data_IF_648254393540
#
_entry.id   IF_648254393540
#
_cell.length_a   1.000
_cell.length_b   1.000
_cell.length_c   1.000
_cell.angle_alpha   90.00
_cell.angle_beta   90.00
_cell.angle_gamma   90.00
#
_symmetry.space_group_name_H-M   'P 1'
#
loop_
_entity.id
_entity.type
_entity.pdbx_description
1 polymer ?
#
# COMPACT_ATOMS: atom_id res chain seq x y z
N UNK A 1 1.37 25.07 9.79
CA UNK A 1 1.21 24.01 9.03
C UNK A 1 1.92 22.60 9.37
N UNK A 2 3.52 22.72 9.70
CA UNK A 2 4.28 21.65 9.49
C UNK A 2 4.20 20.59 11.14
N UNK A 3 4.25 21.41 11.89
CA UNK A 3 3.66 21.18 13.73
C UNK A 3 2.68 20.05 13.46
N UNK A 4 1.61 20.12 12.71
CA UNK A 4 0.08 19.58 13.08
C UNK A 4 -0.02 18.26 12.41
N UNK A 5 0.70 18.05 11.28
CA UNK A 5 1.33 17.01 10.36
C UNK A 5 2.12 15.51 11.69
N UNK A 6 3.09 16.32 12.06
CA UNK A 6 3.80 16.02 12.65
C UNK A 6 3.02 15.58 14.29
N UNK A 7 2.14 16.22 14.61
CA UNK A 7 1.81 15.84 15.51
C UNK A 7 0.65 14.76 15.30
N UNK A 8 0.01 14.52 14.44
CA UNK A 8 -1.23 13.59 14.05
C UNK A 8 0.06 12.45 13.81
N UNK A 9 0.77 12.29 12.67
CA UNK A 9 1.75 11.04 12.72
C UNK A 9 2.31 10.39 14.01
N UNK A 10 3.34 11.41 14.89
CA UNK A 10 3.63 10.76 16.23
C UNK A 10 2.06 10.46 17.20
N UNK A 11 1.11 10.91 17.07
CA UNK A 11 0.20 9.97 17.72
C UNK A 11 -0.83 8.72 16.67
N UNK A 12 -0.61 9.04 15.46
CA UNK A 12 -1.32 7.49 15.03
C UNK A 12 -0.29 6.29 15.02
N UNK A 13 1.45 6.83 15.18
CA UNK A 13 2.18 6.07 15.18
C UNK A 13 2.17 5.31 16.72
N UNK A 14 2.08 6.07 17.85
CA UNK A 14 1.71 6.40 19.04
C UNK A 14 0.67 4.68 19.31
N UNK A 15 -0.54 4.79 18.38
CA UNK A 15 -1.94 3.96 18.78
C UNK A 15 -1.64 3.08 17.83
N UNK A 16 -0.97 3.17 16.56
CA UNK A 16 -0.59 1.56 16.36
C UNK A 16 0.39 0.96 16.81
N UNK A 17 1.03 1.14 17.69
CA UNK A 17 2.26 0.71 18.97
C UNK A 17 1.50 0.05 19.57
N UNK A 18 0.65 0.73 20.45
CA UNK A 18 -0.51 0.53 21.21
C UNK A 18 -1.23 -0.80 21.55
N UNK A 19 -1.99 -0.39 20.05
CA UNK A 19 -2.92 -1.48 19.21
C UNK A 19 -2.59 -2.68 19.26
N UNK A 20 -0.83 -2.76 18.35
CA UNK A 20 -0.51 -4.30 17.65
C UNK A 20 0.27 -4.74 18.58
N UNK A 21 1.05 -3.93 19.35
CA UNK A 21 2.23 -4.27 20.12
C UNK A 21 1.95 -4.33 21.66
N UNK A 22 1.46 -3.98 22.22
CA UNK A 22 0.72 -3.92 24.06
C UNK A 22 -0.47 -4.95 23.99
N UNK A 23 -0.39 -5.57 25.37
CA UNK A 23 -1.09 -6.06 25.77
C UNK A 23 -2.39 -5.71 26.09
N UNK A 24 -3.91 -6.27 26.57
CA UNK A 24 -5.12 -5.50 26.49
C UNK A 24 -4.74 -5.38 27.68
N UNK A 25 -4.58 -5.64 28.80
CA UNK A 25 -4.24 -4.63 30.04
C UNK A 25 -3.37 -3.16 30.30
N UNK A 26 -3.01 -3.33 29.21
CA UNK A 26 -2.00 -1.56 28.93
C UNK A 26 -2.96 -0.93 28.00
N UNK A 27 -3.71 -1.44 26.79
CA UNK A 27 -4.77 -0.58 26.15
C UNK A 27 -5.97 -0.26 26.61
N UNK A 28 -6.55 -1.04 28.06
CA UNK A 28 -7.33 -0.52 28.37
C UNK A 28 -7.03 0.44 29.81
N UNK A 29 -5.82 1.05 29.81
CA UNK A 29 -5.13 2.17 30.78
C UNK A 29 -5.49 3.73 30.30
N UNK A 30 -5.96 4.40 30.98
CA UNK A 30 -6.65 5.88 30.65
C UNK A 30 -4.98 6.31 29.31
N UNK A 31 -5.31 6.96 28.59
CA UNK A 31 -4.61 7.39 27.07
C UNK A 31 -3.37 8.05 27.83
N UNK A 32 -3.76 8.67 28.87
CA UNK A 32 -2.58 9.99 29.67
C UNK A 32 -2.09 9.34 30.43
N UNK A 33 -2.51 7.84 31.10
CA UNK A 33 -1.55 7.11 32.19
C UNK A 33 -0.12 6.22 31.05
N UNK A 34 -1.04 5.66 29.74
CA UNK A 34 -0.52 4.92 28.99
C UNK A 34 1.00 5.88 28.08
N UNK A 35 0.47 6.99 28.07
CA UNK A 35 1.48 7.79 27.58
C UNK A 35 2.46 8.35 28.82
N UNK A 36 2.30 8.19 29.57
CA UNK A 36 3.71 8.40 30.98
C UNK A 36 4.11 7.08 31.79
N UNK A 37 3.64 5.68 31.03
CA UNK A 37 3.89 4.93 31.76
C UNK A 37 5.58 4.85 31.22
N UNK A 38 6.17 4.01 32.05
CA UNK A 38 7.73 4.21 32.41
C UNK A 38 8.10 3.02 31.02
N UNK A 39 7.37 1.97 30.74
CA UNK A 39 7.52 0.93 29.67
C UNK A 39 7.83 1.74 28.42
N UNK A 40 7.12 2.66 28.21
CA UNK A 40 7.05 3.60 27.03
C UNK A 40 8.38 4.52 26.73
N UNK A 41 8.92 4.95 27.95
CA UNK A 41 9.64 6.13 28.13
C UNK A 41 11.17 4.90 27.73
N UNK A 42 11.06 3.81 28.48
CA UNK A 42 12.16 3.04 28.87
C UNK A 42 12.73 1.90 27.79
N UNK A 43 11.46 1.75 26.83
CA UNK A 43 11.55 0.52 26.24
C UNK A 43 12.28 0.95 25.34
N UNK A 44 13.48 0.44 24.61
CA UNK A 44 14.34 0.76 23.43
C UNK A 44 13.63 0.23 22.45
N UNK A 45 12.62 -0.89 22.12
CA UNK A 45 11.82 -1.51 21.05
C UNK A 45 10.70 -0.32 21.02
N UNK A 46 10.12 0.37 21.83
CA UNK A 46 9.20 1.44 21.75
C UNK A 46 10.00 1.64 20.69
N UNK A 47 11.00 3.08 21.00
CA UNK A 47 11.59 4.13 20.41
C UNK A 47 12.15 3.35 19.01
N UNK A 48 12.65 2.45 18.89
CA UNK A 48 13.15 1.49 17.82
C UNK A 48 11.49 1.98 16.65
N UNK A 49 10.54 1.28 17.20
CA UNK A 49 9.72 1.30 16.64
C UNK A 49 8.62 2.19 16.20
N UNK A 50 8.75 3.81 17.18
CA UNK A 50 7.86 4.58 17.30
C UNK A 50 8.94 5.70 16.09
N UNK A 51 9.76 5.81 16.35
CA UNK A 51 10.37 6.80 15.57
C UNK A 51 10.49 6.19 13.95
N UNK A 52 10.68 5.31 13.46
CA UNK A 52 10.09 4.96 11.98
C UNK A 52 8.85 4.99 11.69
N UNK A 53 8.21 4.43 13.23
CA UNK A 53 6.38 4.61 11.84
C UNK A 53 6.22 6.18 11.86
N UNK A 54 6.21 6.65 13.07
CA UNK A 54 6.25 8.51 12.58
C UNK A 54 6.50 8.67 11.38
N UNK A 55 8.00 8.83 11.06
CA UNK A 55 8.60 9.01 9.95
C UNK A 55 7.46 8.52 8.55
N UNK A 56 7.54 7.25 8.65
CA UNK A 56 6.46 6.36 7.78
C UNK A 56 5.14 7.02 6.95
N UNK A 57 4.36 7.25 8.49
CA UNK A 57 2.95 7.90 8.56
C UNK A 57 3.54 9.45 7.65
N UNK A 58 4.09 10.15 8.30
CA UNK A 58 4.39 11.63 7.96
C UNK A 58 4.67 11.86 6.66
N UNK A 59 5.83 11.21 5.96
CA UNK A 59 5.91 10.43 4.19
C UNK A 59 4.83 10.34 3.60
N UNK A 60 4.54 9.50 4.31
CA UNK A 60 3.15 8.93 3.64
C UNK A 60 1.42 10.19 3.68
N UNK A 61 1.75 11.28 4.61
CA UNK A 61 0.99 12.18 4.82
C UNK A 61 1.28 13.14 3.21
N UNK A 62 2.48 13.67 3.39
CA UNK A 62 2.94 14.39 2.58
C UNK A 62 3.14 13.98 0.89
N UNK A 63 2.97 12.72 0.60
CA UNK A 63 2.41 12.20 -0.65
C UNK A 63 1.17 12.31 -1.13
N UNK A 64 0.12 12.15 0.00
CA UNK A 64 -0.77 12.29 -0.17
C UNK A 64 -1.78 13.45 -0.15
N UNK A 65 -0.65 14.59 0.28
CA UNK A 65 -0.70 15.92 0.35
C UNK A 65 -1.12 16.42 -1.48
N UNK A 66 -0.37 15.57 -1.93
CA UNK A 66 -0.40 15.82 -3.84
C UNK A 66 -1.88 15.98 -4.55
N UNK A 67 -2.33 15.08 -3.73
CA UNK A 67 -3.98 14.95 -3.81
C UNK A 67 -4.96 15.60 -3.48
N UNK A 68 -4.53 16.27 -2.34
CA UNK A 68 -5.51 16.67 -1.78
C UNK A 68 -5.74 16.17 -0.34
N UNK A 69 -4.95 14.76 -0.19
CA UNK A 69 -5.49 14.07 0.84
C UNK A 69 -4.80 13.75 2.12
N UNK A 70 -3.94 14.71 2.20
CA UNK A 70 -2.59 14.78 3.47
C UNK A 70 -3.17 15.45 4.42
N UNK A 71 -4.34 16.22 4.46
CA UNK A 71 -4.74 17.19 5.30
C UNK A 71 -5.54 16.51 6.43
N UNK A 72 -6.08 16.79 7.41
CA UNK A 72 -6.76 16.29 8.67
C UNK A 72 -7.68 15.89 8.66
N UNK A 73 -7.31 14.67 9.93
CA UNK A 73 -8.77 14.08 9.95
C UNK A 73 -9.87 14.65 9.57
N UNK A 74 -11.01 14.25 8.81
CA UNK A 74 -12.50 14.65 8.55
C UNK A 74 -13.30 14.59 9.76
N UNK A 75 -13.90 15.70 10.41
CA UNK A 75 -14.45 15.12 11.55
C UNK A 75 -15.88 14.37 11.68
N UNK A 76 -16.06 14.09 10.53
CA UNK A 76 -17.28 12.79 9.60
C UNK A 76 -16.65 11.65 9.42
N UNK A 77 -15.17 11.40 9.79
CA UNK A 77 -14.66 10.23 9.58
C UNK A 77 -14.78 9.08 11.00
N UNK A 78 -15.15 7.97 10.44
CA UNK A 78 -15.02 7.08 11.56
C UNK A 78 -13.76 6.57 12.21
N UNK A 79 -13.54 6.06 13.33
CA UNK A 79 -12.37 5.26 13.87
C UNK A 79 -11.68 4.56 12.62
N UNK A 80 -12.46 3.83 12.16
CA UNK A 80 -11.87 2.82 11.45
C UNK A 80 -11.55 2.98 10.00
N UNK A 81 -12.08 4.25 9.42
CA UNK A 81 -11.58 4.71 8.58
C UNK A 81 -10.32 5.63 8.36
N UNK A 82 -10.03 6.56 9.41
CA UNK A 82 -9.17 7.09 10.18
C UNK A 82 -7.82 6.18 10.53
N UNK A 83 -7.88 4.65 10.95
CA UNK A 83 -6.91 4.04 11.38
C UNK A 83 -6.73 2.84 9.91
N UNK A 84 -7.27 3.17 9.29
CA UNK A 84 -6.95 2.41 7.55
C UNK A 84 -6.12 3.62 6.62
N UNK A 85 -6.41 4.65 6.90
CA UNK A 85 -5.76 5.68 6.07
C UNK A 85 -4.26 6.13 6.96
N UNK A 86 -4.30 6.15 7.93
CA UNK A 86 -3.13 7.02 9.06
C UNK A 86 -2.17 5.34 9.14
N UNK A 87 -2.91 4.02 9.39
CA UNK A 87 -2.06 3.17 10.22
C UNK A 87 -1.60 2.25 9.05
N UNK A 88 -2.58 2.48 7.43
CA UNK A 88 -2.21 1.42 6.71
C UNK A 88 -1.87 2.55 5.35
N UNK A 89 -2.61 2.75 4.85
CA UNK A 89 -2.16 3.95 3.81
C UNK A 89 -0.89 4.66 4.06
N UNK A 90 -1.37 5.36 4.55
CA UNK A 90 0.26 6.55 5.04
C UNK A 90 1.18 5.79 5.73
N UNK A 91 1.15 4.75 6.05
CA UNK A 91 2.60 4.17 7.42
C UNK A 91 3.19 3.44 5.48
N UNK A 92 2.53 2.87 4.84
CA UNK A 92 2.85 1.93 3.74
C UNK A 92 3.21 2.91 2.20
N UNK A 93 2.68 3.80 1.94
CA UNK A 93 2.64 4.63 0.75
C UNK A 93 3.89 5.62 1.16
N UNK A 94 3.98 5.76 2.42
CA UNK A 94 5.24 6.99 2.89
C UNK A 94 6.68 6.32 2.20
N UNK A 95 7.03 5.72 2.32
CA UNK A 95 8.41 4.17 2.32
C UNK A 95 8.28 4.09 0.80
N UNK A 96 6.91 3.92 0.13
CA UNK A 96 6.89 2.84 -1.17
C UNK A 96 7.32 4.17 -2.18
N UNK A 97 6.56 5.24 -1.73
CA UNK A 97 7.06 6.21 -2.36
C UNK A 97 8.60 6.75 -2.35
N UNK A 98 8.68 6.85 -0.97
CA UNK A 98 10.23 6.56 -1.30
C UNK A 98 11.04 6.18 -1.71
N UNK A 99 11.31 4.97 -2.00
CA UNK A 99 12.12 3.46 -2.55
C UNK A 99 11.51 3.70 -4.63
N UNK A 100 10.77 4.33 -4.41
CA UNK A 100 10.19 4.74 -5.98
C UNK A 100 11.08 5.93 -6.72
N UNK A 101 10.95 7.07 -5.88
CA UNK A 101 12.23 7.86 -5.76
C UNK A 101 13.37 7.81 -6.33
N UNK A 102 13.95 5.99 -4.88
CA UNK A 102 15.45 6.11 -5.16
C UNK A 102 15.73 5.41 -6.24
N UNK A 103 14.34 4.29 -6.65
CA UNK A 103 14.72 3.76 -8.07
C UNK A 103 14.46 4.68 -9.61
N UNK A 104 14.01 5.95 -9.46
CA UNK A 104 13.74 6.51 -10.26
C UNK A 104 15.17 7.68 -10.58
N UNK A 105 15.61 7.57 -8.95
CA UNK A 105 16.75 8.20 -9.20
C UNK A 105 18.21 7.34 -9.51
N UNK A 106 18.46 6.33 -9.35
CA UNK A 106 19.27 5.47 -9.90
C UNK A 106 18.81 4.87 -11.41
N UNK A 107 17.73 5.22 -12.20
CA UNK A 107 17.39 4.77 -13.33
C UNK A 107 18.12 6.16 -14.41
N UNK A 108 17.54 8.18 -13.73
CA UNK A 108 18.23 9.14 -14.29
C UNK A 108 19.51 9.06 -13.92
N UNK A 109 20.58 8.87 -13.31
CA UNK A 109 21.93 8.44 -13.24
C UNK A 109 22.52 7.17 -13.49
N UNK A 110 21.84 6.44 -14.08
CA UNK A 110 22.65 5.25 -14.76
C UNK A 110 22.12 5.52 -16.12
N UNK A 111 21.38 6.64 -16.82
CA UNK A 111 20.92 6.51 -17.75
C UNK A 111 22.31 6.58 -18.98
N UNK A 112 23.25 7.94 -18.69
CA UNK A 112 24.63 7.65 -19.35
C UNK A 112 25.88 6.40 -19.52
N UNK A 113 25.80 5.45 -18.31
CA UNK A 113 26.74 4.80 -18.36
C UNK A 113 26.21 3.15 -18.70
N UNK A 114 24.93 3.02 -19.58
CA UNK A 114 24.56 1.74 -20.18
C UNK A 114 25.05 1.22 -21.45
N UNK A 115 25.59 0.24 -22.00
CA UNK A 115 25.85 -0.86 -23.03
C UNK A 115 24.47 -0.65 -23.14
N UNK A 116 23.87 -0.68 -24.56
CA UNK A 116 23.09 -0.88 -25.37
C UNK A 116 21.70 -1.85 -24.94
N UNK A 117 22.56 -2.62 -24.91
CA UNK A 117 21.66 -4.38 -24.72
C UNK A 117 21.09 -4.08 -22.84
N UNK A 118 22.44 -4.08 -22.16
CA UNK A 118 21.83 -4.07 -20.69
C UNK A 118 20.79 -2.55 -20.42
N UNK A 119 21.04 -1.71 -21.29
CA UNK A 119 20.03 -0.72 -21.33
C UNK A 119 18.55 -1.06 -21.27
N UNK A 120 18.65 -1.91 -22.20
CA UNK A 120 17.07 -2.39 -22.53
C UNK A 120 16.04 -3.09 -21.38
N UNK A 121 17.40 -3.88 -21.05
CA UNK A 121 16.84 -5.18 -20.33
C UNK A 121 16.69 -4.12 -18.52
N UNK A 122 17.64 -3.47 -18.26
CA UNK A 122 17.13 -2.80 -16.92
C UNK A 122 16.26 -1.72 -17.19
N UNK A 123 15.75 -0.98 -18.48
CA UNK A 123 14.86 -0.08 -18.38
C UNK A 123 13.34 -0.72 -18.79
N UNK A 124 13.52 -2.01 -19.05
CA UNK A 124 11.91 -3.04 -18.80
C UNK A 124 11.47 -2.80 -17.34
N UNK A 125 12.71 -3.75 -16.77
CA UNK A 125 12.50 -3.74 -15.49
C UNK A 125 12.36 -2.64 -14.32
N UNK A 126 12.96 -1.45 -14.85
CA UNK A 126 12.01 -0.09 -14.18
C UNK A 126 11.05 0.18 -14.48
N UNK A 127 10.43 -0.02 -15.63
CA UNK A 127 9.13 0.63 -16.46
C UNK A 127 8.41 -0.57 -15.21
N UNK A 128 8.58 -1.75 -14.95
CA UNK A 128 7.59 -2.73 -14.55
C UNK A 128 6.96 -2.48 -12.89
N UNK A 129 8.69 -1.77 -12.62
CA UNK A 129 8.41 -1.64 -10.98
C UNK A 129 7.96 -0.19 -10.70
N UNK A 130 8.22 0.45 -10.94
CA UNK A 130 7.55 2.06 -11.21
C UNK A 130 5.83 2.13 -11.83
N UNK A 131 5.14 0.97 -12.43
CA UNK A 131 4.08 0.53 -13.19
C UNK A 131 3.63 -0.16 -12.01
N UNK A 132 3.71 -0.87 -11.23
CA UNK A 132 3.49 -1.72 -9.99
C UNK A 132 3.65 -0.43 -8.91
N UNK A 133 4.42 0.01 -8.53
CA UNK A 133 4.92 1.33 -6.87
C UNK A 133 3.61 2.13 -7.27
N UNK A 134 3.66 2.73 -8.67
CA UNK A 134 2.47 3.84 -8.80
C UNK A 134 1.10 3.68 -8.84
N UNK A 135 0.79 1.96 -9.28
CA UNK A 135 -0.36 1.92 -9.54
C UNK A 135 -1.21 1.44 -7.83
N UNK A 136 -0.04 1.06 -6.98
CA UNK A 136 -0.65 0.88 -5.44
C UNK A 136 -0.56 1.61 -5.04
N UNK A 137 0.26 3.07 -4.98
CA UNK A 137 0.00 4.34 -4.31
C UNK A 137 -1.49 4.65 -4.95
N UNK A 138 -1.55 4.75 -6.49
CA UNK A 138 -2.62 5.19 -7.10
C UNK A 138 -3.71 4.56 -6.11
N UNK A 139 -4.23 3.26 -6.26
CA UNK A 139 -5.58 2.66 -5.76
C UNK A 139 -5.51 2.91 -4.44
N UNK A 140 -4.43 3.05 -3.03
CA UNK A 140 -4.63 3.44 -1.93
C UNK A 140 -5.07 5.02 -2.32
N UNK A 141 -4.49 5.76 -3.18
CA UNK A 141 -5.44 7.53 -2.97
C UNK A 141 -6.56 6.92 -3.53
N UNK A 142 -7.20 6.47 -4.59
CA UNK A 142 -8.35 5.86 -5.17
C UNK A 142 -9.43 5.53 -3.84
N UNK A 143 -9.09 4.57 -2.75
CA UNK A 143 -9.37 4.13 -1.80
C UNK A 143 -9.54 5.31 -1.02
N UNK A 144 -9.04 6.18 -0.33
CA UNK A 144 -9.35 7.40 0.37
C UNK A 144 -10.59 8.38 -0.25
N UNK A 145 -10.32 8.51 -1.10
CA UNK A 145 -11.36 9.27 -2.02
C UNK A 145 -12.69 8.16 -2.16
N UNK A 146 -12.81 6.82 -2.26
CA UNK A 146 -14.14 5.97 -1.78
C UNK A 146 -14.87 6.01 -0.49
N UNK A 147 -13.96 5.70 0.53
CA UNK A 147 -13.90 5.97 1.87
C UNK A 147 -14.53 7.53 2.35
N UNK A 148 -14.03 8.34 1.39
CA UNK A 148 -14.67 9.81 1.94
C UNK A 148 -15.65 9.84 0.64
N UNK A 149 -16.18 8.95 -0.26
CA UNK A 149 -17.23 9.13 -0.70
C UNK A 149 -18.70 8.53 -0.04
N UNK A 150 -18.19 7.82 0.81
CA UNK A 150 -18.97 6.58 1.88
C UNK A 150 -19.64 5.50 0.54
N UNK A 151 -18.68 5.35 -0.24
CA UNK A 151 -19.09 4.04 -1.62
C UNK A 151 -19.27 3.03 -0.67
N UNK A 152 -20.32 2.48 -0.52
CA UNK A 152 -20.24 0.69 -0.16
C UNK A 152 -19.62 -0.45 -1.20
N UNK A 153 -19.96 0.14 -2.67
CA UNK A 153 -19.97 -0.68 -3.74
C UNK A 153 -18.40 -0.72 -3.60
N UNK A 154 -17.46 0.73 -3.90
CA UNK A 154 -16.59 1.12 -3.81
C UNK A 154 -15.29 0.81 -3.47
N UNK A 155 -15.31 0.43 -1.91
CA UNK A 155 -14.82 0.20 -1.04
C UNK A 155 -15.14 -1.48 -1.07
N UNK A 156 -15.65 -2.20 -1.10
CA UNK A 156 -15.79 -3.32 -1.39
C UNK A 156 -14.72 -3.98 -2.80
N UNK A 157 -15.14 -3.19 -3.31
CA UNK A 157 -14.68 -3.55 -5.11
C UNK A 157 -13.19 -3.03 -4.78
N UNK A 158 -12.37 -1.95 -3.90
CA UNK A 158 -11.29 -1.57 -4.08
C UNK A 158 -10.27 -2.78 -2.71
N UNK A 159 -11.03 -3.35 -1.89
CA UNK A 159 -10.97 -4.77 -1.05
C UNK A 159 -10.76 -5.71 -1.67
N UNK A 160 -11.26 -6.31 -2.90
CA UNK A 160 -11.42 -7.12 -3.22
C UNK A 160 -9.90 -7.12 -4.94
N UNK A 161 -10.04 -6.11 -5.28
CA UNK A 161 -8.66 -5.82 -6.33
C UNK A 161 -7.41 -5.36 -5.25
N UNK A 162 -7.76 -4.86 -4.61
CA UNK A 162 -6.33 -5.21 -3.52
C UNK A 162 -6.07 -6.01 -3.23
N UNK A 163 -6.88 -6.87 -3.03
CA UNK A 163 -6.08 -8.24 -2.15
C UNK A 163 -6.39 -9.07 -3.69
N UNK A 164 -6.56 -8.94 -4.49
CA UNK A 164 -6.61 -9.97 -5.58
C UNK A 164 -5.35 -9.57 -6.14
N UNK A 165 -4.47 -8.11 -6.55
CA UNK A 165 -3.45 -7.57 -6.69
C UNK A 165 -2.21 -7.89 -5.94
N UNK A 166 -2.91 -8.40 -4.30
CA UNK A 166 -1.24 -8.70 -3.68
C UNK A 166 -0.65 -10.09 -3.86
N UNK A 167 -2.41 -10.96 -4.15
CA UNK A 167 -2.32 -12.12 -4.59
C UNK A 167 -1.08 -12.72 -5.75
N UNK A 168 -1.85 -11.54 -6.83
CA UNK A 168 -0.69 -11.48 -7.83
C UNK A 168 0.63 -11.17 -7.92
N UNK A 169 0.78 -10.15 -7.25
CA UNK A 169 2.49 -9.79 -6.88
C UNK A 169 3.16 -10.93 -6.26
N UNK A 170 2.41 -11.10 -5.26
CA UNK A 170 3.22 -12.53 -4.60
C UNK A 170 3.81 -13.81 -5.22
N UNK A 171 2.72 -14.24 -6.27
CA UNK A 171 2.99 -15.43 -6.96
C UNK A 171 4.11 -15.25 -8.12
N UNK A 172 3.93 -14.01 -8.87
CA UNK A 172 5.29 -13.12 -9.17
C UNK A 172 6.34 -13.19 -8.45
N UNK A 173 5.83 -12.49 -7.56
CA UNK A 173 7.67 -12.64 -6.60
C UNK A 173 8.10 -13.74 -6.81
N UNK A 174 7.78 -14.71 -6.19
CA UNK A 174 8.11 -16.40 -6.20
C UNK A 174 8.33 -17.02 -7.51
N UNK A 175 7.28 -16.75 -8.35
CA UNK A 175 7.74 -17.05 -9.70
C UNK A 175 9.31 -16.68 -10.36
N UNK A 176 9.21 -15.27 -9.96
CA UNK A 176 10.30 -14.70 -10.20
C UNK A 176 11.34 -15.29 -9.45
N UNK A 177 11.49 -15.53 -8.33
CA UNK A 177 12.79 -16.02 -7.85
C UNK A 177 12.79 -17.17 -7.79
N UNK A 178 11.79 -18.30 -8.14
CA UNK A 178 12.35 -19.42 -8.42
C UNK A 178 13.16 -19.66 -10.11
N UNK A 179 12.37 -18.47 -10.80
CA UNK A 179 13.09 -18.64 -12.23
C UNK A 179 14.27 -18.51 -12.11
N UNK A 180 14.52 -17.38 -11.66
CA UNK A 180 15.89 -16.63 -11.65
C UNK A 180 17.20 -17.79 -10.64
N UNK A 181 16.86 -18.37 -9.41
CA UNK A 181 17.52 -19.62 -9.11
C UNK A 181 17.38 -20.93 -10.39
N UNK A 182 16.59 -20.96 -11.43
CA UNK A 182 16.80 -22.03 -11.85
C UNK A 182 17.35 -21.91 -13.78
N UNK A 183 17.48 -20.61 -13.68
CA UNK A 183 18.19 -20.01 -14.82
C UNK A 183 19.62 -19.44 -15.48
N UNK A 184 20.30 -19.96 -13.64
CA UNK A 184 22.38 -20.14 -13.72
C UNK A 184 22.55 -18.70 -14.05
N UNK A 185 21.73 -17.86 -14.32
CA UNK A 185 21.95 -16.47 -15.05
C UNK A 185 23.25 -15.62 -13.78
N UNK A 186 22.76 -15.46 -13.08
CA UNK A 186 23.59 -14.85 -11.43
C UNK A 186 24.34 -15.94 -10.51
N UNK A 187 24.70 -17.14 -11.50
CA UNK A 187 25.88 -17.69 -11.01
C UNK A 187 25.10 -18.92 -9.67
N UNK A 188 25.76 -19.39 -8.46
CA UNK A 188 25.14 -20.13 -7.17
C UNK A 188 24.06 -19.05 -6.64
N UNK A 189 24.04 -17.99 -6.53
CA UNK A 189 23.77 -17.05 -5.36
C UNK A 189 22.71 -16.78 -6.12
N UNK A 190 21.42 -16.89 -5.38
CA UNK A 190 20.08 -15.58 -5.88
C UNK A 190 19.69 -14.92 -5.59
N UNK A 191 20.98 -13.94 -4.89
CA UNK A 191 21.33 -12.38 -4.94
C UNK A 191 22.80 -12.19 -5.22
N UNK A 192 23.36 -11.18 -6.04
CA UNK A 192 24.74 -10.82 -6.14
C UNK A 192 24.81 -10.11 -5.46
N UNK A 193 23.91 -9.05 -4.73
CA UNK A 193 24.16 -8.17 -3.83
C UNK A 193 23.28 -7.71 -2.37
N UNK A 194 24.06 -7.67 -0.93
CA UNK A 194 23.03 -7.22 -0.16
C UNK A 194 22.11 -6.01 -0.73
N UNK A 195 21.76 -5.58 -1.56
CA UNK A 195 20.94 -4.38 -2.08
C UNK A 195 19.68 -4.78 -2.73
N UNK A 196 20.05 -6.34 -3.46
CA UNK A 196 19.41 -6.93 -4.21
C UNK A 196 18.17 -7.29 -3.02
N UNK A 197 18.80 -8.42 -2.31
CA UNK A 197 18.15 -8.54 -0.35
C UNK A 197 17.27 -7.88 -0.42
N UNK A 198 18.14 -6.48 0.14
CA UNK A 198 17.37 -5.33 0.97
C UNK A 198 15.93 -5.34 0.00
N UNK A 199 15.96 -5.30 -1.31
CA UNK A 199 14.79 -4.88 -2.53
C UNK A 199 13.86 -5.74 -2.76
N UNK A 200 13.83 -6.99 -2.44
CA UNK A 200 13.16 -8.11 -2.94
C UNK A 200 12.85 -8.33 -1.47
N UNK A 201 13.12 -8.05 -0.48
CA UNK A 201 12.74 -8.58 1.04
C UNK A 201 11.80 -7.19 1.04
N UNK A 202 12.19 -5.66 0.57
CA UNK A 202 11.13 -4.30 0.94
C UNK A 202 9.91 -5.05 0.50
N UNK A 203 9.66 -5.16 -0.63
CA UNK A 203 8.78 -6.20 -1.64
C UNK A 203 7.88 -7.16 -1.16
N UNK A 204 8.81 -7.92 -0.66
CA UNK A 204 7.64 -8.93 0.04
C UNK A 204 7.26 -8.59 1.48
N UNK A 205 7.76 -7.76 2.15
CA UNK A 205 7.21 -7.15 3.34
C UNK A 205 6.05 -6.23 2.40
N UNK A 206 6.33 -5.06 2.00
CA UNK A 206 5.40 -4.75 1.14
C UNK A 206 3.62 -5.66 0.60
N UNK A 207 4.01 -6.67 0.17
CA UNK A 207 3.31 -7.77 -0.30
C UNK A 207 2.31 -8.27 0.97
N UNK A 208 3.10 -8.56 1.88
CA UNK A 208 2.60 -8.77 3.05
C UNK A 208 1.90 -8.29 3.53
N UNK A 209 2.31 -6.49 4.04
CA UNK A 209 1.56 -5.84 4.48
C UNK A 209 0.10 -5.57 3.85
N UNK A 210 0.13 -5.68 2.28
CA UNK A 210 -0.73 -5.78 1.62
C UNK A 210 -2.02 -6.67 1.68
N UNK A 211 -1.66 -7.69 1.97
CA UNK A 211 -2.19 -9.19 2.61
C UNK A 211 -2.84 -8.92 3.82
N UNK A 212 -2.14 -8.25 4.61
CA UNK A 212 -2.69 -8.15 6.13
C UNK A 212 -3.40 -6.67 6.15
N UNK A 213 -3.25 -5.54 5.31
CA UNK A 213 -4.07 -4.91 4.96
C UNK A 213 -5.82 -5.04 4.62
N UNK A 214 -5.75 -6.38 3.98
CA UNK A 214 -7.16 -6.90 3.82
C UNK A 214 -8.05 -7.05 5.15
N UNK A 215 -7.18 -7.79 6.34
CA UNK A 215 -8.10 -7.85 7.16
C UNK A 215 -8.74 -6.91 7.87
N UNK A 216 -7.77 -5.74 8.08
CA UNK A 216 -7.99 -4.42 8.28
C UNK A 216 -9.40 -3.95 7.61
N UNK A 217 -8.95 -3.90 6.59
CA UNK A 217 -9.77 -3.18 5.25
C UNK A 217 -11.39 -3.72 5.25
N UNK A 218 -11.26 -5.34 5.59
CA UNK A 218 -12.83 -5.84 6.03
C UNK A 218 -13.58 -5.44 7.26
N UNK A 219 -13.07 -4.54 8.41
CA UNK A 219 -14.09 -3.94 8.99
C UNK A 219 -14.67 -2.62 8.18
N UNK A 220 -14.00 -2.26 7.00
CA UNK A 220 -14.85 -1.35 6.24
C UNK A 220 -16.19 -1.61 5.69
N UNK A 221 -15.83 -3.31 5.91
CA UNK A 221 -17.15 -4.30 4.20
C UNK A 221 -18.16 -4.00 4.77
N UNK A 222 -18.63 -3.74 5.34
CA UNK A 222 -20.22 -3.10 5.82
C UNK A 222 -20.08 -1.46 6.80
N UNK A 223 -19.27 -0.96 6.67
CA UNK A 223 -19.30 0.32 7.35
C UNK A 223 -20.75 1.19 7.33
N UNK A 224 -20.82 1.42 5.78
CA UNK A 224 -21.73 2.53 5.29
C UNK A 224 -22.88 1.87 5.24
N UNK A 225 -22.96 0.29 5.60
CA UNK A 225 -24.70 -0.23 5.36
C UNK A 225 -25.89 0.72 6.39
N UNK A 226 -25.12 1.17 7.62
CA UNK A 226 -26.31 1.79 8.33
C UNK A 226 -26.77 3.37 7.85
N UNK A 227 -25.60 3.67 7.20
CA UNK A 227 -26.30 5.19 6.76
C UNK A 227 -27.01 5.47 5.73
N UNK A 228 -26.89 4.10 4.65
CA UNK A 228 -28.39 3.63 3.72
C UNK A 228 -29.32 3.23 3.90
N UNK A 229 -29.41 3.17 4.97
CA UNK A 229 -30.78 3.29 6.27
C UNK A 229 -31.24 4.26 6.34
N UNK A 230 -30.73 5.23 6.87
CA UNK A 230 -31.12 6.53 7.06
C UNK A 230 -31.88 7.75 5.77
N UNK A 231 -30.95 7.78 4.70
CA UNK A 231 -31.07 8.34 3.51
C UNK A 231 -32.22 8.26 2.37
N UNK A 232 -33.39 6.90 2.66
CA UNK A 232 -34.22 6.63 2.14
C UNK A 232 -33.93 5.90 0.58
N UNK A 233 -33.34 4.86 1.28
CA UNK A 233 -33.12 3.88 -0.37
C UNK A 233 -34.49 2.72 0.05
N UNK A 234 -35.72 3.21 -0.10
CA UNK A 234 -36.21 1.75 -0.42
C UNK A 234 -37.34 2.45 -1.95
N UNK A 235 -36.28 2.53 -3.16
CA UNK A 235 -36.90 2.82 -4.50
C UNK A 235 -35.97 2.20 -5.25
N UNK A 236 -36.59 0.70 -5.45
CA UNK A 236 -35.80 -0.27 -6.53
C UNK A 236 -35.43 0.61 -7.96
N UNK A 237 -35.85 1.48 -8.43
CA UNK A 237 -36.02 2.13 -9.51
C UNK A 237 -34.35 3.04 -9.29
N UNK A 238 -34.23 3.47 -8.45
CA UNK A 238 -33.13 4.40 -8.33
C UNK A 238 -31.55 3.28 -7.51
N UNK A 239 -31.88 2.01 -7.13
CA UNK A 239 -30.90 1.20 -7.37
C UNK A 239 -30.33 1.02 -8.33
N UNK A 240 -30.59 0.96 -9.67
CA UNK A 240 -30.41 0.56 -11.23
C UNK A 240 -29.58 1.77 -11.52
N UNK A 241 -30.35 3.20 -11.37
CA UNK A 241 -29.30 4.34 -11.69
C UNK A 241 -27.75 4.49 -11.05
N UNK A 242 -28.10 4.60 -9.62
CA UNK A 242 -26.79 4.59 -8.77
C UNK A 242 -26.25 3.55 -8.66
N UNK A 243 -26.64 2.19 -9.19
CA UNK A 243 -25.52 1.10 -9.30
C UNK A 243 -24.83 1.27 -10.94
N UNK A 244 -25.77 1.63 -11.96
CA UNK A 244 -25.04 2.07 -12.99
C UNK A 244 -23.89 3.32 -12.67
N UNK A 245 -24.40 4.32 -12.02
CA UNK A 245 -23.23 5.22 -11.87
C UNK A 245 -21.75 4.80 -11.26
N UNK A 246 -22.17 4.06 -10.28
CA UNK A 246 -20.83 3.05 -9.43
C UNK A 246 -20.31 2.63 -10.02
N UNK A 247 -20.96 1.58 -10.88
CA UNK A 247 -20.21 0.47 -11.86
C UNK A 247 -19.25 1.59 -12.85
N UNK A 248 -20.28 2.25 -13.57
CA UNK A 248 -19.22 3.32 -14.30
C UNK A 248 -18.28 4.02 -13.86
N UNK A 249 -18.41 4.33 -12.40
CA UNK A 249 -17.04 5.14 -11.98
C UNK A 249 -15.78 4.37 -11.55
N UNK A 250 -16.46 3.16 -10.90
CA UNK A 250 -15.58 1.52 -10.34
C UNK A 250 -15.05 1.10 -11.55
N UNK A 251 -15.96 1.00 -12.41
CA UNK A 251 -15.07 -0.28 -13.78
C UNK A 251 -13.65 -0.39 -14.48
N UNK A 252 -13.01 1.05 -14.08
CA UNK A 252 -11.88 1.66 -13.98
C UNK A 252 -10.84 0.54 -13.18
N UNK A 253 -11.30 0.53 -12.24
CA UNK A 253 -10.15 -0.45 -11.59
C UNK A 253 -10.59 -2.03 -11.58
N UNK A 254 -11.48 -2.97 -11.82
CA UNK A 254 -11.46 -4.36 -12.00
C UNK A 254 -10.91 -4.12 -13.77
N UNK A 255 -11.24 -3.24 -14.82
CA UNK A 255 -10.58 -3.14 -15.80
C UNK A 255 -9.42 -2.80 -15.85
N UNK A 256 -8.62 -2.36 -15.13
CA UNK A 256 -6.82 -2.11 -15.01
C UNK A 256 -6.47 -3.01 -14.39
N UNK A 257 -7.02 -4.32 -13.60
CA UNK A 257 -6.45 -4.96 -12.82
C UNK A 257 -6.78 -6.79 -13.36
N UNK A 258 -8.02 -6.72 -14.85
CA UNK A 258 -7.84 -7.02 -15.75
C UNK A 258 -6.65 -7.11 -16.88
N UNK A 259 -6.11 -6.17 -17.09
CA UNK A 259 -5.40 -5.85 -18.53
C UNK A 259 -3.91 -5.77 -17.73
N UNK A 260 -3.80 -5.52 -16.26
CA UNK A 260 -2.41 -5.91 -16.08
C UNK A 260 -2.17 -7.82 -15.80
N UNK A 261 -3.39 -8.39 -15.12
CA UNK A 261 -3.02 -9.72 -15.33
C UNK A 261 -2.76 -10.94 -16.63
N UNK A 262 -3.34 -9.69 -17.75
CA UNK A 262 -3.38 -10.80 -18.89
C UNK A 262 -2.16 -10.06 -19.53
N UNK A 263 -1.74 -8.94 -19.37
CA UNK A 263 -0.12 -8.57 -19.54
C UNK A 263 0.74 -9.50 -18.41
N UNK A 264 0.59 -9.95 -17.34
CA UNK A 264 1.34 -10.48 -16.66
C UNK A 264 1.67 -12.21 -17.40
N UNK A 265 0.06 -12.71 -17.87
CA UNK A 265 -0.20 -14.06 -18.07
C UNK A 265 0.46 -14.17 -19.79
N UNK A 266 0.58 -13.46 -20.36
CA UNK A 266 1.39 -13.02 -21.27
C UNK A 266 2.66 -13.11 -21.47
N UNK A 267 3.23 -12.58 -20.52
CA UNK A 267 4.65 -12.18 -20.23
C UNK A 267 5.23 -13.39 -19.95
N UNK A 268 4.22 -14.23 -19.08
CA UNK A 268 4.91 -15.71 -18.13
C UNK A 268 4.81 -16.27 -19.81
N UNK A 269 3.87 -16.58 -20.72
CA UNK A 269 3.43 -17.69 -22.20
C UNK A 269 4.95 -17.18 -23.17
N UNK A 270 5.42 -15.87 -23.30
CA UNK A 270 6.52 -15.73 -23.89
C UNK A 270 7.59 -16.30 -23.32
N UNK A 271 7.54 -16.78 -22.54
CA UNK A 271 8.66 -17.15 -21.43
C UNK A 271 10.30 -15.64 -21.63
N UNK A 272 9.78 -14.90 -21.80
CA UNK A 272 10.86 -13.43 -21.19
C UNK A 272 10.98 -13.40 -20.21
N UNK A 273 12.48 -13.84 -20.30
CA UNK A 273 13.21 -13.85 -19.16
C UNK A 273 13.71 -12.67 -18.35
N UNK A 274 13.21 -11.32 -19.20
CA UNK A 274 13.35 -9.99 -18.90
C UNK A 274 12.32 -9.72 -18.09
N UNK A 275 11.29 -10.02 -17.89
CA UNK A 275 9.77 -9.94 -17.49
C UNK A 275 10.36 -10.56 -16.11
N UNK A 276 10.56 -11.25 -15.70
CA UNK A 276 10.89 -12.13 -14.78
C UNK A 276 12.14 -11.22 -13.79
N UNK A 277 12.90 -11.45 -14.11
CA UNK A 277 13.99 -10.75 -13.89
C UNK A 277 13.89 -9.14 -13.28
N UNK A 278 12.71 -8.74 -13.66
CA UNK A 278 12.23 -7.01 -13.52
C UNK A 278 11.48 -7.69 -11.83
N UNK A 279 11.14 -8.62 -11.28
CA UNK A 279 10.60 -9.14 -10.10
C UNK A 279 11.31 -9.27 -9.28
N UNK A 280 12.32 -10.06 -9.66
CA UNK A 280 13.82 -9.90 -8.66
C UNK A 280 14.88 -9.02 -8.16
#
# INVERSE_FOLDING_TARGET
HGLTHWTEAAEASYDMIVIWLCPACFQNLDPEVQRNHWILWRNPIFWATYLPLAFMVLSGKWLHSLWGQGDRVRPDETEEEMRVRMHWIYALDGPIGFLTLIDLADVLFDLPNYEQRKFRDSVLSWAITLAITSSYILANSYFIETMKNRSLLGVRLVIICQTVFAFGLLNMLVAGLIRNKSSHRYGTNVFESWLELAEYSARLTMVAFMLGAAFVYSRLWNAYRRDYRSSGEVLFHMHGRYLRRECERYAIIPVAAVLMWTLLIVAYYNNDDLFWDALV
#
